data_IF_272362841616
#
_entry.id   IF_272362841616
#
_cell.length_a   1.000
_cell.length_b   1.000
_cell.length_c   1.000
_cell.angle_alpha   90.00
_cell.angle_beta   90.00
_cell.angle_gamma   90.00
#
_symmetry.space_group_name_H-M   'P 1'
#
loop_
_entity.id
_entity.type
_entity.pdbx_description
1 polymer ?
#
# COMPACT_ATOMS: atom_id res chain seq x y z
N UNK A 1 23.48 -25.55 4.70
CA UNK A 1 22.90 -24.29 4.08
C UNK A 1 21.69 -23.92 4.63
N UNK A 2 21.66 -23.02 5.93
CA UNK A 2 20.89 -22.08 6.50
C UNK A 2 19.72 -21.69 5.81
N UNK A 3 18.71 -22.38 6.00
CA UNK A 3 17.75 -21.59 5.69
C UNK A 3 17.29 -19.93 6.43
N UNK A 4 17.74 -18.89 5.73
CA UNK A 4 17.34 -17.87 6.39
C UNK A 4 16.04 -17.46 6.24
N UNK A 5 15.07 -17.52 7.24
CA UNK A 5 14.12 -17.51 7.36
C UNK A 5 13.50 -16.01 7.09
N UNK A 6 13.77 -15.23 5.68
CA UNK A 6 13.21 -13.86 5.65
C UNK A 6 12.05 -13.37 6.50
N UNK A 7 12.00 -13.16 7.71
CA UNK A 7 10.71 -12.57 8.15
C UNK A 7 9.73 -11.70 7.45
N UNK A 8 8.30 -11.93 7.68
CA UNK A 8 7.03 -11.63 7.15
C UNK A 8 7.29 -10.48 6.65
N UNK A 9 7.01 -10.18 5.10
CA UNK A 9 6.95 -9.34 4.59
C UNK A 9 6.24 -8.37 5.28
N UNK A 10 6.38 -6.85 5.41
CA UNK A 10 5.70 -5.49 6.23
C UNK A 10 4.41 -4.85 4.81
N UNK A 11 3.15 -4.99 5.31
CA UNK A 11 1.99 -4.33 4.54
C UNK A 11 1.95 -2.94 5.63
N UNK A 12 2.25 -1.69 4.70
CA UNK A 12 0.97 -1.04 5.60
C UNK A 12 -0.45 -0.56 4.58
N UNK A 13 -1.08 -0.61 5.12
CA UNK A 13 -2.27 -0.34 4.53
C UNK A 13 -3.21 1.37 4.87
N UNK A 14 -3.71 1.96 4.16
CA UNK A 14 -3.78 3.17 4.34
C UNK A 14 -5.40 3.17 3.91
N UNK A 15 -5.93 3.56 4.84
CA UNK A 15 -7.60 3.72 4.24
C UNK A 15 -9.02 4.13 5.40
N UNK A 16 -9.10 5.41 5.56
CA UNK A 16 -10.51 6.01 6.33
C UNK A 16 -11.34 5.05 6.44
N UNK A 17 -12.00 3.89 6.28
CA UNK A 17 -12.99 3.11 6.51
C UNK A 17 -12.52 1.99 7.18
N UNK A 18 -13.05 1.76 8.70
CA UNK A 18 -12.70 0.85 9.10
C UNK A 18 -12.93 -0.64 8.97
N UNK A 19 -13.90 -0.82 8.17
CA UNK A 19 -14.41 -2.06 7.84
C UNK A 19 -12.83 -2.70 6.39
N UNK A 20 -12.73 -1.79 5.51
CA UNK A 20 -11.95 -2.19 4.74
C UNK A 20 -10.48 -2.30 5.58
N UNK A 21 -10.27 -1.44 6.52
CA UNK A 21 -8.91 -2.22 7.11
C UNK A 21 -8.81 -3.39 7.84
N UNK A 22 -10.11 -3.80 8.33
CA UNK A 22 -10.32 -4.80 8.85
C UNK A 22 -10.63 -5.88 8.30
N UNK A 23 -11.02 -5.93 6.91
CA UNK A 23 -10.90 -7.08 5.50
C UNK A 23 -9.72 -7.23 4.99
N UNK A 24 -8.81 -5.79 4.89
CA UNK A 24 -7.55 -5.98 4.52
C UNK A 24 -6.77 -6.91 5.49
N UNK A 25 -6.95 -6.46 6.83
CA UNK A 25 -6.08 -7.21 7.96
C UNK A 25 -6.12 -8.64 7.91
N UNK A 26 -7.66 -9.00 7.62
CA UNK A 26 -8.35 -10.33 8.03
C UNK A 26 -7.72 -11.04 6.75
N UNK A 27 -7.58 -10.37 5.69
CA UNK A 27 -7.34 -11.16 4.43
C UNK A 27 -5.53 -11.77 4.39
N UNK A 28 -4.84 -10.67 4.53
CA UNK A 28 -3.46 -10.53 4.63
C UNK A 28 -2.72 -11.18 5.64
N UNK A 29 -2.80 -10.81 6.79
CA UNK A 29 -2.24 -11.35 8.29
C UNK A 29 -1.50 -12.50 8.38
N UNK A 30 -2.00 -13.22 7.06
CA UNK A 30 -1.92 -14.82 7.79
C UNK A 30 -0.27 -14.91 6.95
N UNK A 31 -0.09 -14.33 6.14
CA UNK A 31 0.81 -14.20 5.14
C UNK A 31 1.98 -12.86 5.62
N UNK A 32 1.79 -11.96 6.00
CA UNK A 32 2.28 -10.99 5.90
C UNK A 32 2.12 -10.22 7.41
N UNK A 33 2.98 -9.19 7.59
CA UNK A 33 2.90 -8.17 9.08
C UNK A 33 2.15 -7.11 8.55
N UNK A 34 0.73 -6.79 8.77
CA UNK A 34 -0.04 -5.75 8.38
C UNK A 34 -0.11 -4.44 9.09
N UNK A 35 0.03 -3.17 9.00
CA UNK A 35 0.40 -2.59 9.48
C UNK A 35 -0.89 -1.19 9.02
N UNK A 36 -1.80 -1.01 9.88
CA UNK A 36 -2.89 -0.49 9.51
C UNK A 36 -3.45 1.04 10.00
N UNK A 37 -3.76 2.02 9.15
CA UNK A 37 -3.52 3.03 9.57
C UNK A 37 -4.68 4.20 8.93
N UNK A 38 -5.83 5.01 9.75
CA UNK A 38 -6.79 5.41 9.40
C UNK A 38 -6.54 6.54 8.55
N UNK A 39 -5.88 7.23 8.27
CA UNK A 39 -5.18 8.50 7.44
C UNK A 39 -3.93 8.26 6.79
N UNK A 40 -3.51 9.46 5.63
CA UNK A 40 -2.01 9.29 5.58
C UNK A 40 -1.51 10.34 6.56
N UNK A 41 -1.84 10.75 7.35
CA UNK A 41 -1.02 11.43 8.99
C UNK A 41 -0.18 10.21 8.93
N UNK A 42 -1.17 9.62 9.52
CA UNK A 42 -0.99 8.53 10.62
C UNK A 42 0.20 7.37 9.95
N UNK A 43 0.03 7.61 8.79
CA UNK A 43 0.79 6.69 7.82
C UNK A 43 1.98 7.32 8.05
N UNK A 44 1.94 8.81 7.53
CA UNK A 44 3.63 9.08 7.29
C UNK A 44 4.06 9.34 8.89
N UNK A 45 3.26 9.69 10.05
CA UNK A 45 3.67 9.70 11.33
C UNK A 45 4.64 8.54 11.61
N UNK A 46 3.80 7.22 11.19
CA UNK A 46 4.14 5.73 11.38
C UNK A 46 5.85 5.65 10.63
N UNK A 47 5.78 6.10 9.51
CA UNK A 47 6.97 6.04 8.66
C UNK A 47 8.17 6.46 9.27
N UNK A 48 7.78 8.01 9.68
CA UNK A 48 8.76 8.87 9.99
C UNK A 48 9.55 8.04 11.33
N UNK A 49 8.95 7.29 12.66
CA UNK A 49 9.48 6.44 13.92
C UNK A 49 10.13 5.27 13.17
N UNK A 50 10.46 5.66 11.85
CA UNK A 50 11.87 4.69 11.40
C UNK A 50 11.14 3.26 10.91
N UNK A 51 9.70 3.11 10.80
CA UNK A 51 9.51 2.15 10.14
C UNK A 51 9.61 2.16 8.35
N UNK A 52 9.64 0.65 7.85
CA UNK A 52 9.45 0.64 6.58
C UNK A 52 9.29 -0.36 6.09
N UNK A 53 7.58 -0.47 5.11
CA UNK A 53 6.67 -1.69 4.93
C UNK A 53 7.61 -1.72 3.14
N UNK A 54 7.10 -3.13 3.08
CA UNK A 54 7.39 -3.46 1.77
C UNK A 54 6.79 -3.02 0.58
N UNK A 55 5.38 -2.89 0.80
CA UNK A 55 4.50 -2.40 -0.04
C UNK A 55 3.55 -1.63 0.68
N UNK A 56 3.09 -0.72 0.45
CA UNK A 56 1.19 0.26 1.03
C UNK A 56 0.23 0.14 -0.26
N UNK A 57 -0.69 -0.36 0.35
CA UNK A 57 -2.37 -0.35 -0.58
C UNK A 57 -2.71 0.72 0.43
N UNK A 58 -3.07 1.88 -0.78
CA UNK A 58 -3.65 3.30 -0.46
C UNK A 58 -4.87 3.35 -0.81
N UNK A 59 -6.12 3.92 0.09
CA UNK A 59 -7.18 4.54 -0.62
C UNK A 59 -6.75 6.20 -0.89
N UNK A 60 -7.16 6.07 -1.79
CA UNK A 60 -7.21 8.05 -2.78
C UNK A 60 -8.27 8.55 -2.23
N UNK A 61 -9.26 8.01 -2.15
CA UNK A 61 -10.70 8.71 -1.82
C UNK A 61 -10.94 9.06 -0.01
N UNK A 62 -10.32 9.57 0.63
CA UNK A 62 -10.45 9.91 1.77
C UNK A 62 -10.82 11.21 1.80
N UNK A 63 -12.09 11.73 2.50
CA UNK A 63 -12.63 13.08 2.63
C UNK A 63 -12.03 14.43 3.32
N UNK A 64 -10.91 13.43 4.51
CA UNK A 64 -10.91 14.22 5.98
C UNK A 64 -9.41 14.42 5.73
N UNK A 65 -8.58 13.73 4.97
CA UNK A 65 -7.16 13.68 5.18
C UNK A 65 -6.68 13.09 3.93
N UNK A 66 -5.71 13.96 2.52
CA UNK A 66 -5.61 13.43 1.68
C UNK A 66 -4.68 12.73 1.30
N UNK A 67 -5.01 11.42 0.93
CA UNK A 67 -4.39 10.10 0.19
C UNK A 67 -3.32 10.63 -0.95
N UNK A 68 -3.93 11.26 -1.58
CA UNK A 68 -2.96 12.17 -2.79
C UNK A 68 -1.86 12.58 -2.06
N UNK A 69 -2.13 13.70 -1.38
CA UNK A 69 -1.18 14.44 -0.49
C UNK A 69 0.07 13.01 0.20
N UNK A 70 -0.60 12.22 0.70
CA UNK A 70 0.21 11.01 1.58
C UNK A 70 0.69 10.70 0.51
N UNK A 71 0.32 9.68 -0.70
CA UNK A 71 1.15 9.22 -1.84
C UNK A 71 2.53 10.18 -2.31
N UNK A 72 2.19 11.61 -2.75
CA UNK A 72 2.92 12.68 -2.86
C UNK A 72 4.16 12.64 -2.42
N UNK A 73 4.22 12.72 -0.87
CA UNK A 73 5.00 12.55 0.06
C UNK A 73 6.05 11.81 0.39
N UNK A 74 5.48 10.40 -0.12
CA UNK A 74 6.41 9.06 -0.08
C UNK A 74 7.28 9.78 -1.70
N UNK A 75 6.55 9.68 -2.59
CA UNK A 75 7.16 9.90 -3.59
C UNK A 75 8.11 10.48 -4.17
N UNK A 76 7.78 11.67 -3.51
CA UNK A 76 9.20 13.20 -3.56
C UNK A 76 10.03 12.25 -2.66
N UNK A 77 10.25 11.73 -1.65
CA UNK A 77 11.00 11.52 -0.29
C UNK A 77 12.36 10.45 -0.75
N UNK A 78 13.17 11.33 -0.23
CA UNK A 78 14.44 10.07 -0.64
C UNK A 78 14.97 8.58 0.01
N UNK A 79 14.03 9.01 1.24
CA UNK A 79 13.80 7.69 2.32
C UNK A 79 12.67 6.53 1.12
N UNK A 80 11.62 7.08 1.44
CA UNK A 80 10.35 6.34 0.81
C UNK A 80 9.67 6.08 -1.04
N UNK A 81 10.52 6.85 -1.53
CA UNK A 81 10.05 6.89 -3.00
C UNK A 81 9.84 5.65 -3.75
N UNK A 82 10.76 4.47 -3.06
CA UNK A 82 11.07 3.03 -3.97
C UNK A 82 9.83 2.36 -2.97
N UNK A 83 9.28 2.69 -2.16
CA UNK A 83 8.55 1.83 -1.96
C UNK A 83 7.07 1.49 -2.85
N UNK A 84 6.58 0.36 -3.31
CA UNK A 84 5.58 -0.13 -4.07
C UNK A 84 4.06 0.14 -3.97
N UNK A 85 3.45 1.19 -4.22
CA UNK A 85 2.24 1.64 -3.91
C UNK A 85 1.16 0.74 -4.66
N UNK A 86 0.56 0.11 -4.33
CA UNK A 86 -0.80 -0.03 -5.21
C UNK A 86 -1.94 0.94 -4.68
N UNK A 87 -2.91 1.17 -5.23
CA UNK A 87 -3.75 1.88 -5.06
C UNK A 87 -5.46 1.22 -4.72
N UNK A 88 -5.89 1.37 -3.70
CA UNK A 88 -7.56 0.68 -3.71
C UNK A 88 -8.89 1.32 -3.09
N UNK A 89 -9.19 1.87 -4.04
CA UNK A 89 -10.38 3.15 -4.01
C UNK A 89 -11.53 3.05 -4.59
N UNK A 90 -12.13 3.75 -3.98
CA UNK A 90 -13.48 4.04 -4.64
C UNK A 90 -13.93 5.27 -5.12
N UNK A 91 -13.07 6.20 -5.88
CA UNK A 91 -12.79 7.22 -6.81
C UNK A 91 -13.74 6.76 -7.82
N UNK A 92 -13.81 7.38 -8.38
CA UNK A 92 -14.72 8.06 -9.79
C UNK A 92 -13.49 8.28 -10.92
N UNK A 93 -13.95 7.56 -12.15
CA UNK A 93 -12.54 7.24 -12.81
C UNK A 93 -11.00 7.21 -12.36
N UNK A 94 -11.10 6.21 -11.63
CA UNK A 94 -9.89 5.40 -11.00
C UNK A 94 -8.62 5.41 -12.35
N UNK A 95 -8.71 4.85 -13.09
CA UNK A 95 -7.79 4.61 -14.04
C UNK A 95 -7.42 5.69 -14.67
N UNK A 96 -8.26 7.56 -14.60
CA UNK A 96 -7.53 8.49 -15.46
C UNK A 96 -7.13 9.24 -14.42
N UNK A 97 -7.59 9.04 -12.91
CA UNK A 97 -6.70 9.73 -11.79
C UNK A 97 -5.57 9.31 -11.49
N UNK A 98 -5.47 7.87 -12.07
CA UNK A 98 -3.89 7.16 -11.84
C UNK A 98 -2.86 7.26 -12.70
N UNK A 99 -3.45 7.30 -14.46
CA UNK A 99 -3.20 8.10 -15.72
C UNK A 99 -2.93 9.30 -15.51
N UNK A 100 -3.12 10.62 -14.53
CA UNK A 100 -2.39 11.34 -14.40
C UNK A 100 -1.50 11.53 -13.46
N UNK A 101 -1.31 10.47 -12.36
CA UNK A 101 -0.37 10.81 -11.68
C UNK A 101 0.88 10.90 -12.12
N UNK A 102 1.92 11.85 -11.67
CA UNK A 102 3.41 12.40 -12.10
C UNK A 102 4.26 11.01 -11.46
N UNK A 103 3.92 10.25 -10.86
CA UNK A 103 4.33 9.01 -10.12
C UNK A 103 4.09 7.76 -10.72
N UNK A 104 4.58 6.82 -10.72
CA UNK A 104 4.52 5.34 -10.70
C UNK A 104 3.85 4.90 -9.81
N UNK A 105 2.70 3.90 -9.69
CA UNK A 105 2.27 3.60 -8.40
C UNK A 105 2.35 1.58 -9.36
N UNK A 106 1.84 0.50 -8.57
CA UNK A 106 2.72 -0.45 -9.35
C UNK A 106 1.19 -1.33 -9.72
N UNK A 107 0.05 -0.86 -9.09
CA UNK A 107 -0.82 -1.25 -9.58
C UNK A 107 -2.58 -0.24 -9.30
N UNK A 108 -3.48 -0.72 -9.50
CA UNK A 108 -4.70 -0.06 -8.82
C UNK A 108 -5.90 -0.85 -9.09
N UNK A 109 -6.87 -0.51 -7.70
CA UNK A 109 -8.28 -1.64 -8.19
C UNK A 109 -9.13 -1.01 -7.43
N UNK A 110 -10.45 -0.69 -7.86
CA UNK A 110 -11.41 -0.06 -7.42
C UNK A 110 -12.48 -1.06 -6.21
N UNK A 111 -13.02 -0.45 -5.70
CA UNK A 111 -13.78 -0.64 -4.64
C UNK A 111 -15.40 -0.63 -5.11
N UNK A 112 -15.74 -1.71 -5.16
CA UNK A 112 -15.10 -2.91 -4.54
C UNK A 112 -14.37 -3.67 -5.56
N UNK A 113 -13.56 -4.27 -4.39
CA UNK A 113 -12.68 -5.51 -5.06
C UNK A 113 -12.42 -6.79 -4.98
N UNK A 114 -11.79 -7.67 -5.61
CA UNK A 114 -11.71 -9.28 -5.88
C UNK A 114 -10.24 -9.35 -4.87
N UNK A 115 -10.88 -9.86 -3.66
CA UNK A 115 -9.77 -10.01 -2.56
C UNK A 115 -7.99 -11.63 -3.27
N UNK A 116 -8.50 -11.90 -4.21
CA UNK A 116 -7.80 -13.25 -4.82
C UNK A 116 -6.90 -12.11 -6.10
N UNK A 117 -7.03 -11.64 -6.62
CA UNK A 117 -7.06 -10.65 -7.42
C UNK A 117 -6.01 -9.57 -6.73
N UNK A 118 -5.78 -8.75 -5.38
CA UNK A 118 -5.24 -8.38 -4.80
C UNK A 118 -4.19 -8.93 -4.27
N UNK A 119 -4.67 -10.30 -3.38
CA UNK A 119 -2.99 -11.01 -3.11
C UNK A 119 -2.36 -11.23 -4.61
N UNK A 120 -2.76 -11.68 -5.33
CA UNK A 120 -2.03 -11.91 -6.18
C UNK A 120 -0.96 -11.02 -7.07
N UNK A 121 -1.56 -9.60 -7.13
CA UNK A 121 -0.89 -8.40 -7.29
C UNK A 121 0.28 -8.68 -6.56
N UNK A 122 -0.10 -8.03 -4.86
CA UNK A 122 0.67 -8.23 -3.87
C UNK A 122 1.82 -8.93 -3.77
N UNK A 123 1.71 -10.33 -4.09
CA UNK A 123 2.68 -10.99 -4.16
C UNK A 123 3.25 -10.81 -5.77
N UNK A 124 2.94 -10.99 -6.54
CA UNK A 124 3.50 -10.39 -8.03
C UNK A 124 4.54 -9.24 -7.40
N UNK A 125 4.01 -8.19 -6.97
CA UNK A 125 4.73 -7.17 -6.40
C UNK A 125 6.08 -7.52 -5.80
N UNK A 126 6.01 -7.70 -4.34
CA UNK A 126 6.64 -8.28 -3.26
C UNK A 126 7.88 -9.67 -4.12
N UNK A 127 7.68 -10.29 -5.37
CA UNK A 127 8.37 -10.91 -5.86
C UNK A 127 9.19 -9.97 -6.83
N UNK A 128 9.01 -9.17 -7.34
CA UNK A 128 10.38 -8.42 -8.21
C UNK A 128 11.06 -7.32 -7.59
N UNK A 129 10.93 -7.25 -6.20
CA UNK A 129 11.68 -6.78 -4.88
C UNK A 129 12.90 -7.23 -4.84
N UNK A 130 12.34 -8.88 -4.67
CA UNK A 130 13.64 -9.62 -4.24
C UNK A 130 14.28 -9.99 -5.58
N UNK A 131 14.10 -10.18 -6.85
CA UNK A 131 14.97 -10.93 -7.63
C UNK A 131 16.06 -9.13 -8.48
N UNK A 132 15.68 -8.17 -7.95
CA UNK A 132 16.66 -6.69 -7.99
C UNK A 132 18.24 -7.12 -7.49
N UNK A 133 18.33 -8.34 -7.25
CA UNK A 133 20.26 -8.44 -6.20
C UNK A 133 20.91 -9.36 -7.31
#
# INVERSE_FOLDING_TARGET
MENVSFGKKQILIVDDEPSILKLLNFILSKQYVVHAKESGYKAHLWLEEGNFPDIIILDLHMPHFDGTSFLKSIKISGYYREIPVIILSAAEDLDKIVANLPFKVEAHFPKPFNPESLKMEIARVLATLTTAI
#
